data_IF_088041334017
#
_entry.id   IF_088041334017
#
_cell.length_a   1.000
_cell.length_b   1.000
_cell.length_c   1.000
_cell.angle_alpha   90.00
_cell.angle_beta   90.00
_cell.angle_gamma   90.00
#
_symmetry.space_group_name_H-M   'P 1'
#
loop_
_entity.id
_entity.type
_entity.pdbx_description
1 polymer ?
#
# COMPACT_ATOMS: atom_id res chain seq x y z
N UNK A 1 4.37 7.74 16.34
CA UNK A 1 2.85 7.01 16.60
C UNK A 1 2.91 5.91 15.78
N UNK A 2 2.75 4.60 16.23
CA UNK A 2 2.48 3.60 15.36
C UNK A 2 1.03 3.52 14.98
N UNK A 3 0.93 3.32 13.96
CA UNK A 3 -0.46 3.69 13.40
C UNK A 3 -0.65 2.03 13.15
N UNK A 4 -2.14 1.42 12.89
CA UNK A 4 -2.52 0.12 12.50
C UNK A 4 -3.19 0.23 10.98
N UNK A 5 -2.43 -1.07 10.57
CA UNK A 5 -3.06 -1.44 9.49
C UNK A 5 -3.97 -2.59 9.42
N UNK A 6 -5.83 -2.99 8.73
CA UNK A 6 -6.45 -3.48 8.84
C UNK A 6 -6.72 -3.46 7.58
N UNK A 7 -6.56 -4.76 7.38
CA UNK A 7 -7.44 -5.06 5.88
C UNK A 7 -9.18 -5.40 5.60
N UNK A 8 -9.69 -4.87 5.12
CA UNK A 8 -11.33 -4.69 4.82
C UNK A 8 -11.44 -6.04 4.86
N UNK A 9 -11.24 -6.97 4.45
CA UNK A 9 -11.38 -8.75 4.39
C UNK A 9 -10.63 -9.18 3.64
N UNK A 10 -10.92 -10.53 3.88
CA UNK A 10 -9.44 -11.78 3.12
C UNK A 10 -8.99 -11.69 1.82
N UNK A 11 -10.40 -10.93 1.07
CA UNK A 11 -9.92 -10.43 -0.49
C UNK A 11 -8.98 -9.98 -0.86
N UNK A 12 -8.66 -8.92 0.07
CA UNK A 12 -7.93 -7.46 -0.39
C UNK A 12 -6.41 -8.55 0.34
N UNK A 13 -6.30 -9.10 1.43
CA UNK A 13 -4.85 -9.91 1.67
C UNK A 13 -4.34 -10.80 0.47
N UNK A 14 -5.74 -11.58 0.01
CA UNK A 14 -5.26 -12.66 -1.34
C UNK A 14 -4.79 -11.59 -2.38
N UNK A 15 -5.56 -10.55 -2.51
CA UNK A 15 -4.73 -10.15 -3.95
C UNK A 15 -3.39 -9.28 -3.62
N UNK A 16 -3.25 -8.59 -2.37
CA UNK A 16 -1.73 -8.58 -2.24
C UNK A 16 -0.84 -9.83 -2.32
N UNK A 17 -1.37 -10.89 -2.00
CA UNK A 17 -0.38 -12.20 -1.66
C UNK A 17 -0.10 -12.37 -3.40
N UNK A 18 -1.37 -12.33 -4.34
CA UNK A 18 -1.17 -13.05 -5.44
C UNK A 18 -0.69 -11.70 -6.76
N UNK A 19 -0.16 -10.45 -6.21
CA UNK A 19 1.03 -9.52 -6.64
C UNK A 19 2.07 -10.32 -7.30
N UNK A 20 2.57 -9.75 -8.50
CA UNK A 20 4.18 -10.08 -8.89
C UNK A 20 5.01 -9.94 -7.59
N UNK A 21 5.81 -10.47 -7.47
CA UNK A 21 7.09 -10.45 -6.36
C UNK A 21 8.09 -9.23 -6.12
N UNK A 22 8.02 -8.71 -6.66
CA UNK A 22 8.47 -7.49 -6.91
C UNK A 22 7.62 -6.02 -6.33
N UNK A 23 6.51 -6.46 -6.75
CA UNK A 23 5.07 -5.56 -6.39
C UNK A 23 5.13 -6.01 -5.01
N UNK A 24 4.62 -6.94 -4.88
CA UNK A 24 4.39 -7.88 -3.40
C UNK A 24 5.30 -6.98 -2.87
N UNK A 25 6.66 -7.56 -3.08
CA UNK A 25 7.49 -6.73 -1.88
C UNK A 25 7.58 -5.50 -1.52
N UNK A 26 7.34 -4.60 -2.90
CA UNK A 26 6.85 -3.32 -2.42
C UNK A 26 6.15 -2.55 -1.81
N UNK A 27 4.84 -3.54 -1.90
CA UNK A 27 3.71 -3.40 -1.28
C UNK A 27 3.65 -3.32 0.48
N UNK A 28 4.27 -4.59 0.98
CA UNK A 28 4.45 -4.58 2.06
C UNK A 28 5.07 -4.22 2.45
N UNK A 29 6.25 -3.49 1.86
CA UNK A 29 7.16 -2.66 2.30
C UNK A 29 6.32 -1.05 2.39
N UNK A 30 5.43 -0.98 2.00
CA UNK A 30 4.73 1.06 2.10
C UNK A 30 3.97 0.53 3.17
N UNK A 31 3.65 -1.02 3.50
CA UNK A 31 2.44 -1.17 4.90
C UNK A 31 3.63 -0.80 5.92
N UNK A 32 4.44 -1.40 5.79
CA UNK A 32 5.36 -1.12 7.00
C UNK A 32 5.46 0.38 7.54
N UNK A 33 6.07 0.99 6.54
CA UNK A 33 6.13 2.18 6.37
C UNK A 33 4.79 3.45 6.79
N UNK A 34 3.82 2.75 6.24
CA UNK A 34 2.40 3.53 6.90
C UNK A 34 2.29 2.96 8.07
N UNK A 35 2.25 1.91 8.86
CA UNK A 35 2.74 1.83 10.45
C UNK A 35 3.19 2.96 11.33
N UNK A 36 4.52 2.96 10.27
CA UNK A 36 5.45 3.76 11.12
C UNK A 36 5.32 5.16 11.17
N UNK A 37 4.68 5.90 10.07
CA UNK A 37 4.66 6.94 9.52
C UNK A 37 3.15 7.49 9.46
N UNK A 38 2.27 6.51 8.71
CA UNK A 38 0.94 6.87 8.58
C UNK A 38 0.54 6.91 6.92
N UNK A 39 -0.95 6.83 6.82
CA UNK A 39 -0.68 6.76 5.41
C UNK A 39 -0.58 7.41 4.24
N UNK A 40 0.05 9.09 4.50
CA UNK A 40 0.88 9.79 3.89
C UNK A 40 2.33 9.70 3.80
N UNK A 41 2.81 8.78 2.89
CA UNK A 41 3.85 8.78 2.51
C UNK A 41 4.41 9.49 1.67
N UNK A 42 3.44 10.77 1.22
CA UNK A 42 4.23 11.11 -0.34
C UNK A 42 4.61 10.76 -1.66
N UNK A 43 4.84 11.26 -2.54
CA UNK A 43 4.59 10.75 -3.95
C UNK A 43 6.36 9.93 -3.95
N UNK A 44 6.25 9.29 -5.22
CA UNK A 44 5.53 8.49 -5.40
C UNK A 44 4.84 7.23 -4.85
N UNK A 45 4.98 7.27 -3.54
CA UNK A 45 4.18 5.64 -2.39
C UNK A 45 3.11 6.08 -2.38
N UNK A 46 1.98 7.22 -2.32
CA UNK A 46 0.78 7.33 -1.46
C UNK A 46 0.16 8.29 -2.65
N UNK A 47 -0.60 8.78 -3.21
CA UNK A 47 -1.59 9.17 -3.71
C UNK A 47 -3.19 10.14 -3.13
N UNK A 48 -2.93 11.43 -2.34
CA UNK A 48 -4.42 11.40 -1.94
C UNK A 48 -5.45 11.49 -2.70
N UNK A 49 -6.41 10.62 -2.66
CA UNK A 49 -7.71 10.90 -3.17
C UNK A 49 -8.76 12.08 -2.98
N UNK A 50 -8.64 12.91 -1.56
CA UNK A 50 -9.86 13.24 -0.89
C UNK A 50 -10.39 12.54 0.25
N UNK A 51 -11.04 13.47 1.08
CA UNK A 51 -11.62 13.03 2.05
C UNK A 51 -10.72 12.34 3.27
N UNK A 52 -9.39 12.12 3.49
CA UNK A 52 -8.48 11.62 4.30
C UNK A 52 -8.36 9.97 4.02
N UNK A 53 -8.72 9.71 2.34
CA UNK A 53 -8.39 8.74 1.85
C UNK A 53 -7.48 8.96 1.01
N UNK A 54 -6.51 7.96 0.38
CA UNK A 54 -4.96 7.91 -0.18
C UNK A 54 -4.66 6.45 -0.79
N UNK A 55 -4.28 6.90 -2.08
CA UNK A 55 -3.65 5.16 -3.41
C UNK A 55 -2.43 5.15 -2.63
N UNK A 56 -1.99 3.66 -2.29
CA UNK A 56 -0.59 3.17 -1.95
C UNK A 56 -0.86 2.88 -3.62
N UNK A 57 0.62 2.84 -4.19
CA UNK A 57 0.98 3.00 -4.88
C UNK A 57 2.55 1.96 -5.50
N UNK A 58 2.40 0.96 -4.97
CA UNK A 58 3.49 -0.27 -5.12
C UNK A 58 4.25 -0.11 -7.03
N UNK A 59 5.19 0.57 -7.29
CA UNK A 59 5.94 0.61 -8.59
C UNK A 59 6.89 -0.23 -8.11
N UNK A 60 6.76 -1.14 -9.26
CA UNK A 60 7.77 -2.31 -9.56
C UNK A 60 8.35 -2.63 -11.46
N UNK A 61 9.44 -3.31 -11.83
CA UNK A 61 9.75 -3.81 -13.01
C UNK A 61 8.70 -3.99 -13.77
N UNK A 62 7.49 -5.04 -13.50
CA UNK A 62 6.06 -5.25 -13.39
C UNK A 62 5.09 -4.72 -14.04
N UNK A 63 5.09 -3.38 -13.54
CA UNK A 63 4.60 -2.24 -13.48
C UNK A 63 3.61 -1.65 -12.15
N UNK A 64 2.49 -1.24 -11.68
CA UNK A 64 2.22 -0.57 -10.79
C UNK A 64 1.15 -1.64 -9.80
N UNK A 65 1.43 -2.30 -8.73
CA UNK A 65 0.06 -2.57 -7.82
C UNK A 65 -0.42 -1.52 -7.06
N UNK A 66 -1.70 -1.46 -6.88
CA UNK A 66 -2.58 -0.35 -5.99
C UNK A 66 -3.34 -0.77 -5.08
N UNK A 67 -3.54 -0.60 -4.14
CA UNK A 67 -4.38 -0.68 -2.78
C UNK A 67 -4.99 0.64 -2.58
N UNK A 68 -5.79 0.46 -2.06
CA UNK A 68 -6.95 1.33 -0.57
C UNK A 68 -7.16 1.37 0.20
#
# INVERSE_FOLDING_TARGET
MTWKVEFYNESVEKAILDMPLKIQARMLKLLELIEEHGANLGSPHTEPMGDGLFEIRAKAQEGIGRSL
#
